data_IF_778339036879
#
_entry.id   IF_778339036879
#
_cell.length_a   1.000
_cell.length_b   1.000
_cell.length_c   1.000
_cell.angle_alpha   90.00
_cell.angle_beta   90.00
_cell.angle_gamma   90.00
#
_symmetry.space_group_name_H-M   'P 1'
#
loop_
_entity.id
_entity.type
_entity.pdbx_description
1 polymer ?
#
# COMPACT_ATOMS: atom_id res chain seq x y z
N UNK A 1 -31.51 -1.18 12.44
CA UNK A 1 -31.22 0.00 12.06
C UNK A 1 -29.67 -0.34 12.42
N UNK A 2 -28.78 -1.18 11.64
CA UNK A 2 -27.42 -1.40 12.19
C UNK A 2 -26.66 0.09 12.30
N UNK A 3 -26.29 0.28 13.31
CA UNK A 3 -25.06 1.21 13.53
C UNK A 3 -23.49 0.48 13.47
N UNK A 4 -23.14 0.66 12.55
CA UNK A 4 -21.43 0.92 11.43
C UNK A 4 -20.82 0.94 13.18
N UNK A 5 -20.00 0.06 13.72
CA UNK A 5 -19.14 0.06 14.53
C UNK A 5 -17.74 -0.68 12.99
N UNK A 6 -16.69 0.07 12.99
CA UNK A 6 -15.57 -0.20 12.41
C UNK A 6 -14.88 -1.03 13.16
N UNK A 7 -14.80 -2.33 12.33
CA UNK A 7 -13.62 -3.45 12.91
C UNK A 7 -13.94 -4.70 12.04
N UNK A 8 -13.39 -6.13 11.92
CA UNK A 8 -13.45 -6.92 11.22
C UNK A 8 -14.80 -7.87 11.39
N UNK A 9 -15.44 -8.29 10.24
CA UNK A 9 -16.74 -9.23 10.13
C UNK A 9 -16.64 -10.57 9.69
N UNK A 10 -17.07 -11.47 10.10
CA UNK A 10 -17.30 -12.59 9.37
C UNK A 10 -18.67 -13.23 9.74
N UNK A 11 -19.29 -14.22 8.79
CA UNK A 11 -20.99 -14.75 8.27
C UNK A 11 -20.32 -15.78 8.78
N UNK A 12 -20.91 -16.26 10.01
CA UNK A 12 -21.12 -18.04 10.80
C UNK A 12 -22.55 -18.59 10.10
N UNK A 13 -22.79 -19.65 9.35
CA UNK A 13 -23.99 -20.45 9.53
C UNK A 13 -23.70 -21.87 10.39
N UNK A 14 -24.94 -21.78 11.44
CA UNK A 14 -24.97 -22.74 12.35
C UNK A 14 -25.48 -23.84 11.94
N UNK A 15 -25.92 -25.34 11.76
CA UNK A 15 -26.20 -26.45 11.69
C UNK A 15 -28.14 -26.25 11.88
N UNK A 16 -28.32 -25.14 12.87
CA UNK A 16 -29.36 -25.17 13.44
C UNK A 16 -29.82 -23.89 13.81
N UNK A 17 -31.24 -22.86 13.78
CA UNK A 17 -30.76 -21.77 14.34
C UNK A 17 -30.83 -21.77 16.24
N UNK A 18 -31.01 -22.67 16.53
CA UNK A 18 -30.82 -22.83 18.36
C UNK A 18 -29.42 -22.87 18.38
N UNK A 19 -28.46 -23.13 17.74
CA UNK A 19 -27.23 -23.10 18.18
C UNK A 19 -26.72 -21.77 17.40
N UNK A 20 -27.01 -21.29 16.50
CA UNK A 20 -27.13 -19.84 16.45
C UNK A 20 -27.21 -18.87 17.62
N UNK A 21 -28.72 -19.06 18.24
CA UNK A 21 -28.98 -18.21 19.13
C UNK A 21 -28.03 -18.61 20.56
N UNK A 22 -27.88 -19.52 20.77
CA UNK A 22 -26.80 -20.23 21.87
C UNK A 22 -25.73 -19.39 21.87
N UNK A 23 -25.13 -19.39 20.53
CA UNK A 23 -23.36 -18.79 20.32
C UNK A 23 -23.69 -17.06 20.62
N UNK A 24 -24.79 -17.05 20.13
CA UNK A 24 -25.26 -15.02 20.01
C UNK A 24 -25.16 -14.66 21.65
N UNK A 25 -26.47 -15.95 22.28
CA UNK A 25 -26.33 -15.05 23.64
C UNK A 25 -25.13 -15.25 24.19
N UNK A 26 -24.21 -16.58 24.23
CA UNK A 26 -23.36 -16.94 25.16
C UNK A 26 -21.88 -15.65 24.84
N UNK A 27 -21.55 -15.20 23.81
CA UNK A 27 -20.64 -14.29 22.77
C UNK A 27 -20.54 -13.16 23.10
N UNK A 28 -21.84 -12.60 22.90
CA UNK A 28 -22.41 -11.33 23.01
C UNK A 28 -21.35 -10.35 23.57
N UNK A 29 -20.55 -9.27 23.13
CA UNK A 29 -20.00 -8.26 24.26
C UNK A 29 -18.65 -9.08 24.94
N UNK A 30 -18.82 -10.12 24.41
CA UNK A 30 -17.46 -10.56 25.33
C UNK A 30 -15.91 -10.44 24.55
N UNK A 31 -14.81 -10.54 25.29
CA UNK A 31 -13.49 -9.99 24.69
C UNK A 31 -12.82 -11.23 23.72
N UNK A 32 -12.20 -11.05 22.81
CA UNK A 32 -11.34 -12.13 21.87
C UNK A 32 -10.02 -12.50 22.97
N UNK A 33 -9.40 -11.31 23.38
CA UNK A 33 -8.51 -11.26 24.38
C UNK A 33 -8.64 -10.79 25.25
N UNK A 34 -7.79 -10.49 26.30
CA UNK A 34 -7.96 -9.89 27.67
C UNK A 34 -8.22 -8.38 27.93
N UNK A 35 -8.89 -8.24 27.45
CA UNK A 35 -9.33 -6.24 27.65
C UNK A 35 -9.47 -6.08 26.47
N UNK A 36 -9.59 -6.58 25.27
CA UNK A 36 -9.68 -5.98 23.93
C UNK A 36 -10.43 -7.13 22.56
N UNK A 37 -10.96 -6.39 21.49
CA UNK A 37 -11.29 -6.96 20.75
C UNK A 37 -12.70 -8.13 21.58
N UNK A 38 -13.95 -6.64 21.73
CA UNK A 38 -15.30 -7.27 21.99
C UNK A 38 -16.09 -7.64 20.64
N UNK A 39 -16.79 -8.66 20.89
CA UNK A 39 -17.25 -9.51 20.23
C UNK A 39 -18.97 -8.61 19.94
N UNK A 40 -18.98 -7.80 18.93
CA UNK A 40 -20.57 -7.66 17.83
C UNK A 40 -21.17 -8.57 17.28
N UNK A 41 -22.63 -9.65 17.45
CA UNK A 41 -22.81 -10.45 17.28
C UNK A 41 -24.34 -10.47 16.73
N UNK A 42 -24.54 -10.17 15.56
CA UNK A 42 -25.82 -9.76 14.55
C UNK A 42 -26.00 -10.70 13.90
N UNK A 43 -27.86 -11.03 14.00
CA UNK A 43 -28.17 -12.41 12.67
C UNK A 43 -27.92 -11.81 11.67
N UNK A 44 -27.66 -12.71 10.59
CA UNK A 44 -27.44 -11.30 9.01
C UNK A 44 -29.15 -12.05 8.62
N UNK A 45 -28.98 -11.03 7.27
CA UNK A 45 -30.26 -11.40 6.82
C UNK A 45 -30.48 -12.14 5.49
N UNK A 46 -28.77 -13.12 5.50
CA UNK A 46 -29.03 -14.16 4.55
C UNK A 46 -29.53 -15.26 5.17
N UNK A 47 -30.20 -15.97 4.35
CA UNK A 47 -30.85 -17.11 4.54
C UNK A 47 -29.48 -18.40 4.62
N UNK A 48 -28.51 -18.51 3.84
CA UNK A 48 -27.53 -19.47 4.05
C UNK A 48 -26.19 -18.71 3.16
N UNK A 49 -25.31 -19.10 3.92
CA UNK A 49 -23.80 -19.20 3.36
C UNK A 49 -23.49 -19.63 2.43
N UNK A 50 -22.91 -19.35 1.16
CA UNK A 50 -22.21 -19.50 0.24
C UNK A 50 -20.70 -20.50 0.41
N UNK A 51 -20.90 -21.03 0.39
CA UNK A 51 -18.54 -21.53 0.77
C UNK A 51 -18.52 -21.97 -0.37
N UNK A 52 -17.49 -21.74 -1.04
CA UNK A 52 -17.21 -22.51 -2.50
C UNK A 52 -15.67 -22.99 -2.54
N UNK A 53 -14.92 -22.49 -1.42
CA UNK A 53 -13.96 -22.70 -1.03
C UNK A 53 -13.08 -23.43 0.85
N UNK A 54 -12.44 -24.46 0.58
CA UNK A 54 -11.88 -24.82 1.76
C UNK A 54 -10.62 -23.80 1.77
N UNK A 55 -10.42 -22.19 1.97
CA UNK A 55 -8.41 -21.27 1.84
C UNK A 55 -8.80 -20.64 3.54
N UNK A 56 -8.18 -20.06 3.49
CA UNK A 56 -7.17 -18.90 4.33
C UNK A 56 -9.03 -17.83 4.56
N UNK A 57 -9.91 -17.64 3.56
CA UNK A 57 -10.81 -16.69 3.51
C UNK A 57 -12.04 -17.01 3.63
N UNK A 58 -12.76 -18.33 3.63
CA UNK A 58 -13.96 -19.13 3.40
C UNK A 58 -13.96 -20.55 3.73
N UNK A 59 -14.40 -21.47 5.00
CA UNK A 59 -14.59 -22.69 4.60
C UNK A 59 -15.98 -23.09 5.40
N UNK A 60 -16.39 -24.13 4.61
CA UNK A 60 -16.71 -25.17 4.75
C UNK A 60 -16.32 -26.57 5.78
N UNK A 61 -16.94 -26.18 7.16
CA UNK A 61 -16.81 -27.47 8.21
C UNK A 61 -17.48 -28.67 8.13
N UNK A 62 -18.45 -28.56 7.21
CA UNK A 62 -18.99 -29.73 6.84
C UNK A 62 -18.70 -30.23 5.87
N UNK A 63 -18.12 -29.67 4.27
CA UNK A 63 -17.46 -30.60 3.36
C UNK A 63 -16.06 -30.15 3.41
N UNK A 64 -15.09 -31.18 3.10
CA UNK A 64 -14.01 -31.36 3.43
C UNK A 64 -13.05 -31.53 2.25
N UNK A 65 -14.14 -31.90 1.01
CA UNK A 65 -13.60 -31.65 0.05
C UNK A 65 -13.69 -30.43 -1.14
N UNK A 66 -14.34 -29.41 -0.41
CA UNK A 66 -13.93 -28.36 -1.61
C UNK A 66 -12.44 -27.57 -2.08
N UNK A 67 -12.54 -27.01 -2.91
CA UNK A 67 -11.46 -26.87 -3.40
C UNK A 67 -10.54 -25.96 -2.59
N UNK A 68 -8.85 -26.27 -2.40
CA UNK A 68 -8.25 -24.86 -1.58
C UNK A 68 -7.82 -23.75 -2.59
N UNK A 69 -7.76 -23.70 -3.65
CA UNK A 69 -7.40 -22.53 -4.33
C UNK A 69 -8.75 -22.43 -5.80
N UNK A 70 -8.43 -21.09 -6.19
CA UNK A 70 -9.23 -21.03 -7.38
C UNK A 70 -8.16 -20.86 -8.73
N UNK A 71 -7.95 -22.05 -9.29
CA UNK A 71 -7.74 -22.20 -10.98
C UNK A 71 -8.14 -21.45 -11.56
N UNK A 72 -7.24 -20.23 -12.21
CA UNK A 72 -7.64 -19.72 -13.50
C UNK A 72 -7.49 -20.42 -14.65
N UNK A 73 -8.79 -19.99 -15.62
CA UNK A 73 -8.72 -20.54 -16.40
C UNK A 73 -8.44 -20.42 -17.93
N UNK A 74 -6.86 -21.32 -18.23
CA UNK A 74 -6.46 -21.08 -19.53
C UNK A 74 -7.89 -20.92 -20.68
N UNK A 75 -6.97 -20.08 -21.75
CA UNK A 75 -8.34 -19.82 -22.86
C UNK A 75 -7.77 -20.22 -23.95
N UNK A 76 -8.91 -21.39 -24.68
CA UNK A 76 -8.71 -21.32 -26.53
C UNK A 76 -9.92 -22.60 -27.18
N UNK A 77 -10.33 -22.54 -28.24
CA UNK A 77 -11.47 -21.71 -28.66
C UNK A 77 -12.51 -22.64 -28.81
N UNK A 78 -13.75 -22.71 -29.10
CA UNK A 78 -14.84 -23.55 -30.24
C UNK A 78 -16.59 -22.62 -29.77
N UNK A 79 -16.56 -22.56 -30.87
CA UNK A 79 -18.51 -21.97 -31.52
C UNK A 79 -19.15 -22.42 -30.78
N UNK A 80 -20.32 -21.38 -30.56
CA UNK A 80 -21.89 -21.47 -29.99
C UNK A 80 -22.93 -20.36 -29.24
N UNK A 81 -24.04 -20.12 -30.16
CA UNK A 81 -24.27 -19.00 -29.72
C UNK A 81 -25.19 -18.88 -28.64
N UNK A 82 -25.40 -17.46 -28.95
CA UNK A 82 -27.06 -17.14 -27.73
C UNK A 82 -27.07 -16.57 -26.39
N UNK A 83 -27.15 -15.64 -25.97
CA UNK A 83 -28.34 -15.33 -24.82
C UNK A 83 -27.50 -14.98 -23.69
N UNK A 84 -27.68 -13.31 -23.20
CA UNK A 84 -28.74 -13.37 -21.74
C UNK A 84 -27.54 -12.39 -20.60
N UNK A 85 -28.09 -11.27 -20.12
CA UNK A 85 -27.88 -9.89 -19.75
C UNK A 85 -26.73 -10.54 -18.53
N UNK A 86 -26.46 -9.29 -17.79
CA UNK A 86 -26.01 -8.98 -16.98
C UNK A 86 -24.99 -9.52 -15.46
N UNK A 87 -23.83 -8.85 -14.96
CA UNK A 87 -23.28 -8.65 -13.48
C UNK A 87 -22.41 -9.62 -13.57
N UNK A 88 -21.07 -9.55 -12.94
CA UNK A 88 -20.63 -8.35 -11.88
C UNK A 88 -19.54 -9.07 -11.67
N UNK A 89 -18.24 -7.86 -11.20
CA UNK A 89 -16.85 -8.51 -11.28
C UNK A 89 -16.44 -9.16 -9.74
N UNK A 90 -15.89 -9.82 -9.57
CA UNK A 90 -14.70 -9.64 -8.39
C UNK A 90 -13.25 -10.33 -8.28
N UNK A 91 -12.89 -9.16 -8.65
CA UNK A 91 -10.85 -8.92 -8.91
C UNK A 91 -10.71 -9.14 -7.14
N UNK A 92 -9.19 -9.89 -7.58
CA UNK A 92 -8.69 -10.51 -5.77
C UNK A 92 -8.37 -9.23 -4.96
N UNK A 93 -8.89 -10.01 -3.51
CA UNK A 93 -8.46 -8.94 -2.39
C UNK A 93 -7.01 -9.67 -2.11
N UNK A 94 -6.11 -8.91 -1.92
CA UNK A 94 -4.64 -9.06 -1.35
C UNK A 94 -4.99 -9.36 0.83
N UNK A 95 -4.12 -10.11 1.47
CA UNK A 95 -4.91 -10.16 2.63
C UNK A 95 -4.30 -9.09 3.98
N UNK A 96 -5.81 -8.32 4.03
CA UNK A 96 -5.62 -7.43 5.47
C UNK A 96 -4.85 -7.95 6.38
N UNK A 97 -4.95 -9.42 6.72
CA UNK A 97 -4.49 -9.83 8.38
C UNK A 97 -2.61 -9.76 8.20
N UNK A 98 -2.02 -9.88 7.32
CA UNK A 98 -0.61 -9.45 7.26
C UNK A 98 0.10 -7.97 7.45
N UNK A 99 -1.29 -7.43 7.38
CA UNK A 99 -0.26 -5.99 7.81
C UNK A 99 -0.67 -5.73 9.09
N UNK A 100 -1.99 -6.66 9.98
CA UNK A 100 -2.16 -5.76 11.16
C UNK A 100 -1.17 -6.46 11.68
N UNK A 101 -0.61 -7.57 12.10
CA UNK A 101 0.61 -7.97 12.60
C UNK A 101 2.40 -7.15 12.67
N UNK A 102 2.35 -6.63 10.98
CA UNK A 102 3.38 -5.99 10.89
C UNK A 102 3.60 -4.45 11.48
N UNK A 103 1.81 -3.59 11.51
CA UNK A 103 1.74 -2.63 11.60
C UNK A 103 2.05 -2.90 13.85
N UNK A 104 1.59 -3.43 14.41
CA UNK A 104 1.43 -3.96 15.38
C UNK A 104 3.31 -4.19 15.77
N UNK A 105 3.58 -5.13 14.64
CA UNK A 105 5.51 -5.16 15.22
C UNK A 105 6.38 -4.06 14.73
N UNK A 106 5.79 -2.89 13.74
CA UNK A 106 6.55 -1.69 13.17
C UNK A 106 6.29 -1.06 14.88
N UNK A 107 4.93 -0.75 15.49
CA UNK A 107 4.76 0.58 16.38
C UNK A 107 4.51 0.09 17.90
N UNK A 108 5.09 -1.17 18.13
CA UNK A 108 5.01 -1.72 19.38
C UNK A 108 3.23 -1.29 20.31
N UNK A 109 2.39 -1.53 19.59
CA UNK A 109 1.33 -1.10 19.87
C UNK A 109 0.42 0.55 20.06
N UNK A 110 1.23 1.07 19.92
CA UNK A 110 1.22 2.48 19.65
C UNK A 110 1.23 3.42 18.21
N UNK A 111 0.35 3.73 17.30
CA UNK A 111 0.35 4.53 15.96
C UNK A 111 1.44 5.83 16.15
N UNK A 112 1.84 6.35 15.21
CA UNK A 112 2.53 7.60 15.44
C UNK A 112 1.14 8.44 15.63
N UNK A 113 1.80 9.67 16.59
CA UNK A 113 1.05 10.89 16.08
C UNK A 113 0.19 11.43 14.79
N UNK A 114 -1.62 11.41 14.52
CA UNK A 114 -1.97 12.25 13.68
C UNK A 114 -2.32 10.83 13.08
N UNK A 115 -2.33 9.44 13.47
CA UNK A 115 -2.30 8.22 12.35
C UNK A 115 -3.37 7.49 13.20
N UNK A 116 -4.48 7.28 13.00
CA UNK A 116 -5.33 6.17 13.44
C UNK A 116 -5.56 4.67 13.63
N UNK A 117 -5.47 4.58 11.45
CA UNK A 117 -5.53 3.44 11.54
C UNK A 117 -6.82 2.63 11.36
N UNK A 118 -7.74 3.80 10.83
CA UNK A 118 -9.04 3.60 10.96
C UNK A 118 -9.39 3.47 9.50
N UNK A 119 -8.94 4.12 8.49
CA UNK A 119 -9.32 5.05 7.20
C UNK A 119 -9.21 3.32 6.23
N UNK A 120 -10.31 3.55 5.64
CA UNK A 120 -10.98 2.58 4.72
C UNK A 120 -10.75 3.50 3.45
N UNK A 121 -10.57 4.45 3.44
CA UNK A 121 -10.46 4.43 2.02
C UNK A 121 -8.84 4.36 1.13
N UNK A 122 -8.73 3.40 0.29
CA UNK A 122 -7.15 3.13 -0.08
C UNK A 122 -6.56 4.21 -1.22
N UNK A 123 -7.88 4.81 -1.98
CA UNK A 123 -7.44 6.03 -2.97
C UNK A 123 -7.04 7.44 -2.83
N UNK A 124 -5.86 8.09 -2.66
CA UNK A 124 -5.72 9.34 -2.25
C UNK A 124 -5.64 9.98 -3.72
N UNK A 125 -6.31 11.18 -3.93
CA UNK A 125 -6.27 12.09 -5.11
C UNK A 125 -5.05 12.99 -4.23
N UNK A 126 -3.85 13.36 -5.79
CA UNK A 126 -2.81 14.42 -5.59
C UNK A 126 -3.04 15.42 -6.31
N UNK A 127 -3.24 17.04 -5.35
CA UNK A 127 -3.25 18.08 -6.70
C UNK A 127 -2.05 18.76 -6.41
N UNK A 128 -2.25 20.01 -7.61
CA UNK A 128 -1.12 21.17 -7.32
C UNK A 128 0.46 20.27 -7.78
N UNK A 129 0.36 19.38 -8.91
CA UNK A 129 1.31 18.65 -9.26
C UNK A 129 1.88 19.73 -10.51
N UNK A 130 3.25 19.13 -10.85
CA UNK A 130 3.42 20.36 -12.29
C UNK A 130 3.57 18.94 -13.15
N UNK A 131 2.65 19.34 -14.11
CA UNK A 131 2.32 18.38 -15.41
C UNK A 131 3.59 18.42 -16.32
N UNK A 132 4.09 19.31 -16.26
CA UNK A 132 5.70 19.08 -17.45
C UNK A 132 6.73 17.64 -16.61
N UNK A 133 6.93 17.63 -15.27
CA UNK A 133 7.30 17.31 -14.84
C UNK A 133 7.08 15.61 -13.89
N UNK A 134 5.90 15.43 -13.90
CA UNK A 134 5.07 14.33 -13.27
C UNK A 134 4.73 13.57 -14.84
N UNK A 135 4.95 12.01 -14.18
CA UNK A 135 4.46 11.10 -15.23
C UNK A 135 4.22 9.70 -13.34
N UNK A 136 3.60 8.63 -14.10
CA UNK A 136 3.26 7.42 -13.05
C UNK A 136 4.16 7.01 -12.16
N UNK A 137 5.29 6.68 -12.77
CA UNK A 137 6.13 6.53 -12.39
C UNK A 137 6.87 7.31 -11.30
N UNK A 138 7.28 8.31 -11.36
CA UNK A 138 7.59 9.85 -10.39
C UNK A 138 6.56 9.41 -9.49
N UNK A 139 5.17 9.44 -9.49
CA UNK A 139 4.07 9.00 -8.48
C UNK A 139 4.34 8.19 -8.16
N UNK A 140 4.53 6.91 -8.25
CA UNK A 140 4.86 5.29 -7.80
C UNK A 140 6.45 5.35 -6.90
N UNK A 141 7.12 6.44 -7.03
CA UNK A 141 8.68 6.38 -7.01
C UNK A 141 8.65 7.18 -5.06
N UNK A 142 7.92 8.24 -5.46
CA UNK A 142 7.03 9.06 -4.08
C UNK A 142 6.11 8.36 -3.30
N UNK A 143 5.31 7.56 -3.41
CA UNK A 143 4.02 6.94 -2.58
C UNK A 143 4.25 5.66 -2.50
N UNK A 144 5.51 4.97 -3.14
CA UNK A 144 5.57 3.68 -2.51
C UNK A 144 6.70 3.23 -1.15
N UNK A 145 7.06 4.34 -1.06
CA UNK A 145 7.53 4.64 0.57
C UNK A 145 6.52 4.44 1.44
N UNK A 146 5.28 4.67 1.48
CA UNK A 146 4.62 4.92 2.30
C UNK A 146 3.28 3.53 2.35
N UNK A 147 3.91 3.00 1.32
CA UNK A 147 2.70 1.44 0.73
C UNK A 147 3.09 1.28 -0.27
N UNK A 148 2.16 -0.26 -0.87
CA UNK A 148 2.30 -0.98 -1.96
C UNK A 148 1.02 0.41 -2.75
N UNK A 149 1.80 -0.05 -4.11
CA UNK A 149 0.82 1.00 -5.07
C UNK A 149 0.03 -0.25 -5.76
N UNK A 150 -1.23 0.13 -5.82
CA UNK A 150 -1.92 -0.82 -7.20
C UNK A 150 -2.12 -0.25 -8.07
N UNK A 151 -2.56 0.85 -8.47
CA UNK A 151 -2.60 1.85 -9.32
C UNK A 151 -2.65 3.20 -9.68
N UNK A 152 -2.06 3.76 -10.61
CA UNK A 152 -2.06 5.13 -10.39
C UNK A 152 -2.76 5.69 -11.92
N UNK A 153 -3.28 7.20 -12.14
CA UNK A 153 -4.02 7.73 -13.07
C UNK A 153 -3.93 9.03 -13.08
N UNK A 154 -3.82 9.72 -13.93
CA UNK A 154 -3.34 11.54 -14.23
C UNK A 154 -4.61 11.67 -15.01
N UNK A 155 -5.02 12.71 -14.59
CA UNK A 155 -6.02 13.11 -14.82
C UNK A 155 -6.36 14.15 -16.04
N UNK A 156 -6.36 13.74 -17.20
CA UNK A 156 -6.22 14.07 -18.55
C UNK A 156 -6.83 15.68 -18.67
N UNK A 157 -8.19 15.60 -17.64
CA UNK A 157 -9.06 16.76 -17.79
C UNK A 157 -8.35 18.25 -16.96
N UNK A 158 -7.82 17.49 -15.86
CA UNK A 158 -6.94 18.22 -14.43
C UNK A 158 -5.76 17.47 -14.53
N UNK A 159 -4.41 18.26 -15.47
CA UNK A 159 -3.39 17.50 -15.43
C UNK A 159 -2.47 17.88 -14.45
N UNK A 160 -2.97 18.44 -13.40
CA UNK A 160 -2.09 18.77 -12.42
C UNK A 160 -2.58 18.18 -11.35
N UNK A 161 -3.55 16.92 -11.43
CA UNK A 161 -4.04 16.21 -10.05
C UNK A 161 -4.14 14.63 -10.98
N UNK A 162 -3.57 13.68 -9.97
CA UNK A 162 -3.76 12.38 -10.35
C UNK A 162 -4.30 11.13 -9.33
N UNK A 163 -4.62 10.63 -9.28
CA UNK A 163 -5.12 9.72 -8.26
C UNK A 163 -4.43 8.50 -8.04
N UNK A 164 -4.12 7.97 -6.95
CA UNK A 164 -3.15 6.96 -6.62
C UNK A 164 -3.66 5.96 -5.64
N UNK A 165 -4.09 4.52 -6.12
CA UNK A 165 -4.45 3.35 -5.17
C UNK A 165 -3.24 2.88 -4.28
N UNK A 166 -3.64 3.32 -2.96
CA UNK A 166 -2.70 2.46 -2.36
C UNK A 166 -2.96 1.10 -1.86
N UNK A 167 -2.52 0.15 -1.23
CA UNK A 167 -2.42 -0.99 -1.13
C UNK A 167 -3.71 -1.37 -0.23
N UNK A 168 -3.67 -0.62 0.75
CA UNK A 168 -4.96 -0.34 1.73
C UNK A 168 -5.15 0.93 2.29
N UNK A 169 -6.14 1.36 3.09
CA UNK A 169 -6.31 2.56 4.14
C UNK A 169 -5.37 3.05 4.80
N UNK A 170 -4.48 2.23 5.23
CA UNK A 170 -3.39 2.41 6.34
C UNK A 170 -3.12 3.30 5.79
N UNK A 171 -1.94 2.30 4.85
CA UNK A 171 -1.23 3.13 3.53
C UNK A 171 -1.36 4.33 3.01
N UNK A 172 -2.32 4.53 2.81
CA UNK A 172 -2.91 5.83 2.25
C UNK A 172 -3.00 6.90 3.29
N UNK A 173 -3.15 6.55 4.29
CA UNK A 173 -3.26 7.58 6.18
C UNK A 173 -1.80 7.77 5.74
N UNK A 174 -0.67 6.79 6.03
CA UNK A 174 0.89 7.67 5.97
C UNK A 174 1.12 8.12 4.77
N UNK A 175 0.20 8.06 3.73
CA UNK A 175 0.72 8.82 2.30
C UNK A 175 0.25 10.34 2.57
N UNK A 176 -0.79 10.56 2.95
CA UNK A 176 -1.75 11.64 3.36
C UNK A 176 -0.78 12.69 4.62
N UNK A 177 -0.47 11.54 5.82
CA UNK A 177 0.10 12.24 6.39
C UNK A 177 1.67 13.04 6.11
N UNK A 178 2.36 11.75 5.69
CA UNK A 178 3.74 12.58 5.88
C UNK A 178 3.88 13.25 4.17
N UNK A 179 2.96 13.00 3.48
CA UNK A 179 3.39 14.08 2.14
C UNK A 179 2.20 15.25 1.57
N UNK A 180 1.58 15.75 2.67
CA UNK A 180 0.83 16.67 2.48
C UNK A 180 1.82 17.68 2.57
N UNK A 181 1.75 18.73 1.85
CA UNK A 181 2.58 19.97 1.46
C UNK A 181 4.07 19.58 1.29
N UNK A 182 4.22 18.59 1.22
CA UNK A 182 5.87 18.62 0.14
C UNK A 182 5.94 19.09 -0.82
N UNK A 183 7.41 19.68 -0.92
CA UNK A 183 8.36 20.36 -2.05
C UNK A 183 8.20 19.51 -2.98
N UNK A 184 7.49 19.55 -4.04
CA UNK A 184 7.91 18.38 -5.51
C UNK A 184 7.97 19.54 -6.79
N UNK A 185 9.03 19.88 -7.64
CA UNK A 185 8.95 20.29 -8.88
C UNK A 185 8.71 21.96 -9.03
N UNK A 186 8.81 22.75 -7.56
CA UNK A 186 8.20 23.78 -7.42
C UNK A 186 6.85 24.19 -7.03
N UNK A 187 6.02 22.80 -6.47
CA UNK A 187 4.96 23.00 -6.61
C UNK A 187 4.88 22.16 -4.50
N UNK A 188 3.56 22.80 -3.99
CA UNK A 188 3.40 22.18 -2.70
C UNK A 188 2.38 20.85 -2.91
N UNK A 189 2.43 19.77 -2.61
CA UNK A 189 1.71 18.79 -3.11
C UNK A 189 0.25 18.87 -2.16
N UNK A 190 -0.65 18.59 -2.77
CA UNK A 190 -1.77 19.01 -2.22
C UNK A 190 -2.67 17.23 -1.99
N UNK A 191 -2.33 16.62 -0.82
CA UNK A 191 -2.60 15.14 -0.39
C UNK A 191 -4.08 14.85 0.16
N UNK A 192 -4.85 14.44 -0.40
CA UNK A 192 -6.29 14.45 0.02
C UNK A 192 -6.56 12.36 -0.12
N UNK A 193 -7.84 12.23 0.77
CA UNK A 193 -8.40 10.77 0.04
C UNK A 193 -9.39 11.46 -0.82
N UNK A 194 -9.37 10.27 -1.95
CA UNK A 194 -10.05 10.27 -2.59
C UNK A 194 -11.49 10.11 -2.44
N UNK A 195 -12.84 10.62 -3.28
CA UNK A 195 -14.43 10.34 -2.96
C UNK A 195 -14.37 9.05 -3.41
N UNK A 196 -13.70 8.32 -4.49
CA UNK A 196 -13.50 7.47 -4.99
C UNK A 196 -12.51 6.22 -4.11
N UNK A 197 -13.67 5.16 -4.08
CA UNK A 197 -12.77 3.63 -2.85
C UNK A 197 -11.69 3.63 -4.02
N UNK A 198 -12.05 2.78 -5.33
CA UNK A 198 -11.19 2.50 -5.72
C UNK A 198 -10.83 3.25 -7.79
N UNK A 199 -9.56 2.98 -8.41
CA UNK A 199 -9.20 3.54 -9.48
C UNK A 199 -9.78 2.53 -10.09
N UNK A 200 -10.81 2.74 -11.59
CA UNK A 200 -11.73 2.07 -12.26
C UNK A 200 -10.67 1.77 -13.27
N UNK A 201 -9.66 0.25 -13.93
CA UNK A 201 -9.08 -0.14 -14.60
C UNK A 201 -9.48 0.83 -16.10
N UNK A 202 -8.42 1.35 -16.46
CA UNK A 202 -8.70 1.49 -17.93
C UNK A 202 -7.55 1.65 -18.44
N UNK A 203 -7.46 2.29 -20.35
CA UNK A 203 -6.49 2.49 -21.00
C UNK A 203 -5.07 3.60 -20.50
N UNK A 204 -6.19 4.66 -19.92
CA UNK A 204 -5.79 5.50 -18.67
C UNK A 204 -4.76 5.39 -17.42
N UNK A 205 -5.05 4.13 -17.18
CA UNK A 205 -4.53 3.66 -15.33
C UNK A 205 -3.01 2.78 -15.83
N UNK A 206 -2.12 3.13 -14.73
CA UNK A 206 -0.80 2.30 -14.95
C UNK A 206 -1.37 1.60 -13.71
N UNK A 207 -0.86 -0.23 -14.13
CA UNK A 207 -1.14 -1.38 -12.93
C UNK A 207 0.19 -1.49 -11.69
N UNK A 208 0.72 -1.44 -10.90
CA UNK A 208 1.40 -1.25 -10.15
C UNK A 208 1.05 -2.40 -9.22
N UNK A 209 0.27 -3.03 -9.36
CA UNK A 209 -0.40 -3.87 -8.02
C UNK A 209 1.00 -5.36 -7.84
N UNK A 210 1.90 -6.14 -8.79
CA UNK A 210 2.26 -6.87 -9.30
C UNK A 210 3.65 -6.55 -9.21
N UNK A 211 4.14 -5.35 -9.17
CA UNK A 211 5.39 -4.70 -9.03
C UNK A 211 6.21 -5.23 -8.06
N UNK A 212 7.48 -5.65 -8.82
CA UNK A 212 8.34 -5.92 -7.55
C UNK A 212 9.17 -4.81 -7.00
N UNK A 213 8.72 -3.66 -7.51
CA UNK A 213 9.31 -2.21 -6.47
C UNK A 213 8.53 -1.97 -5.00
N UNK A 214 7.46 -2.44 -5.08
CA UNK A 214 6.32 -2.19 -3.88
C UNK A 214 7.07 -3.20 -2.94
N UNK A 215 7.46 -2.18 -1.87
CA UNK A 215 8.18 -2.35 -0.32
C UNK A 215 7.88 -3.21 0.37
N UNK A 216 6.52 -2.74 0.65
CA UNK A 216 5.68 -3.39 2.16
C UNK A 216 5.05 -5.07 1.32
N UNK A 217 5.44 -5.88 0.31
CA UNK A 217 5.70 -7.20 -0.18
C UNK A 217 6.51 -8.13 1.03
N UNK A 218 7.40 -7.25 1.39
CA UNK A 218 8.76 -7.60 2.23
C UNK A 218 9.01 -6.82 3.06
N UNK A 219 9.32 -7.68 4.34
CA UNK A 219 9.53 -6.76 5.64
C UNK A 219 9.00 -5.11 6.35
N UNK A 220 7.97 -5.65 5.92
CA UNK A 220 6.41 -4.61 5.95
C UNK A 220 6.59 -3.73 7.20
N UNK A 221 7.10 -4.45 8.31
CA UNK A 221 7.15 -3.85 9.98
C UNK A 221 8.58 -3.14 9.34
N UNK A 222 9.41 -3.38 9.41
CA UNK A 222 10.74 -2.14 9.15
C UNK A 222 10.21 -1.19 8.41
N UNK A 223 9.68 -1.17 7.25
CA UNK A 223 9.65 -0.03 5.93
C UNK A 223 8.03 0.85 6.73
N UNK A 224 7.38 0.33 7.72
CA UNK A 224 6.48 1.31 8.50
C UNK A 224 7.15 1.79 9.60
N UNK A 225 8.19 1.90 9.93
CA UNK A 225 9.50 1.62 11.18
C UNK A 225 9.73 3.46 10.16
N UNK A 226 10.12 3.03 8.70
CA UNK A 226 11.29 4.38 8.41
C UNK A 226 10.48 5.42 7.50
N UNK A 227 8.94 5.02 7.33
CA UNK A 227 8.12 6.13 7.05
C UNK A 227 8.13 7.37 7.87
N UNK A 228 8.64 8.34 6.81
CA UNK A 228 9.03 9.87 7.19
C UNK A 228 8.22 10.58 6.40
N UNK A 229 8.11 12.09 6.72
CA UNK A 229 7.64 13.33 6.03
C UNK A 229 9.29 13.50 4.90
N UNK A 230 9.13 13.94 3.68
CA UNK A 230 10.26 14.08 2.95
C UNK A 230 11.66 14.74 4.16
N UNK A 231 12.34 14.45 3.53
CA UNK A 231 13.65 15.27 4.54
C UNK A 231 14.85 15.56 3.57
N UNK A 232 15.78 16.86 3.98
CA UNK A 232 16.85 16.73 3.28
C UNK A 232 17.87 15.61 2.57
N UNK A 233 17.95 14.35 2.91
CA UNK A 233 18.94 13.35 3.53
C UNK A 233 17.76 12.17 2.66
N UNK A 234 18.83 11.50 1.76
CA UNK A 234 18.29 10.53 1.17
C UNK A 234 19.25 9.41 1.65
N UNK A 235 18.79 7.90 1.48
CA UNK A 235 18.93 7.19 1.66
C UNK A 235 19.14 5.50 0.47
N UNK A 236 20.30 5.39 0.29
CA UNK A 236 20.27 4.53 -1.29
C UNK A 236 20.88 3.18 -1.07
N UNK A 237 20.17 2.39 -1.48
CA UNK A 237 20.47 1.16 -1.31
C UNK A 237 20.67 0.24 -2.33
N UNK A 238 20.81 -1.55 -2.49
CA UNK A 238 21.50 -1.95 -3.89
C UNK A 238 22.09 -1.36 -4.69
N UNK A 239 23.37 -1.05 -4.16
CA UNK A 239 24.10 -0.47 -5.39
C UNK A 239 25.15 -1.90 -5.11
N UNK A 240 26.09 -1.35 -6.31
CA UNK A 240 27.09 -2.29 -6.91
C UNK A 240 28.12 -2.23 -5.64
N UNK A 241 29.12 -3.02 -6.00
CA UNK A 241 30.00 -3.59 -4.64
C UNK A 241 30.86 -2.37 -4.73
N UNK A 242 31.19 -2.26 -6.19
CA UNK A 242 32.44 -1.03 -6.56
C UNK A 242 31.82 -0.01 -6.42
N UNK A 243 30.88 0.72 -6.32
CA UNK A 243 30.58 1.52 -5.75
C UNK A 243 31.27 2.64 -5.54
N UNK A 244 31.74 3.83 -5.89
CA UNK A 244 32.35 4.95 -5.24
C UNK A 244 31.27 6.05 -5.21
N UNK A 245 31.72 6.87 -4.32
CA UNK A 245 31.31 8.41 -3.44
C UNK A 245 30.95 9.24 -5.04
N UNK A 246 32.29 9.05 -5.83
CA UNK A 246 31.92 10.30 -6.73
C UNK A 246 31.40 10.16 -7.94
N UNK A 247 30.35 8.43 -7.79
CA UNK A 247 29.36 7.92 -8.99
C UNK A 247 28.10 8.07 -8.19
N UNK A 248 28.12 7.91 -7.06
CA UNK A 248 26.49 8.61 -6.22
C UNK A 248 26.66 10.13 -5.85
N UNK A 249 27.70 11.41 -6.08
CA UNK A 249 27.38 12.64 -6.62
C UNK A 249 26.50 12.47 -7.96
N UNK A 250 27.83 12.22 -9.01
CA UNK A 250 27.50 12.08 -10.31
C UNK A 250 26.17 11.96 -11.15
N UNK A 251 25.71 10.70 -9.75
CA UNK A 251 24.49 10.33 -10.17
C UNK A 251 23.31 11.27 -9.79
N UNK A 252 23.38 11.94 -8.80
CA UNK A 252 22.13 12.79 -8.27
C UNK A 252 22.40 14.52 -8.22
N UNK A 253 23.59 15.06 -8.80
CA UNK A 253 23.96 16.51 -8.50
C UNK A 253 23.16 17.31 -9.62
N UNK A 254 22.83 16.47 -10.51
CA UNK A 254 21.66 17.31 -11.62
C UNK A 254 20.27 17.70 -10.90
N UNK A 255 20.51 16.88 -9.81
CA UNK A 255 18.94 17.37 -8.76
C UNK A 255 19.36 18.50 -7.90
N UNK A 256 20.06 19.08 -7.70
CA UNK A 256 20.56 19.96 -6.89
C UNK A 256 22.02 20.02 -6.03
N UNK A 257 22.30 20.85 -4.78
CA UNK A 257 23.00 21.29 -4.37
C UNK A 257 23.13 19.67 -3.27
N UNK A 258 24.47 19.06 -3.40
CA UNK A 258 24.91 18.42 -2.69
C UNK A 258 25.73 18.44 -1.25
N UNK A 259 25.43 19.05 -0.08
CA UNK A 259 25.68 18.95 1.21
C UNK A 259 27.09 18.49 1.52
N UNK A 260 26.77 17.13 1.86
CA UNK A 260 27.34 15.81 2.01
C UNK A 260 26.99 14.61 1.88
N UNK A 261 27.54 13.68 1.41
CA UNK A 261 27.84 12.40 0.86
C UNK A 261 28.51 10.93 1.72
N UNK A 262 28.21 10.07 1.66
CA UNK A 262 28.86 8.74 2.28
C UNK A 262 28.44 8.00 1.94
N UNK A 263 29.31 6.72 1.49
CA UNK A 263 29.38 5.82 0.90
C UNK A 263 29.77 4.18 1.99
N UNK A 264 29.13 3.76 2.62
CA UNK A 264 29.43 2.65 3.40
C UNK A 264 29.17 1.35 3.18
N UNK A 265 29.08 0.25 4.80
CA UNK A 265 28.60 -0.98 3.89
C UNK A 265 27.85 -1.09 5.33
N UNK A 266 26.84 -2.07 4.98
CA UNK A 266 26.36 -2.40 6.07
C UNK A 266 25.52 -3.53 6.00
N UNK A 267 25.87 -5.23 6.34
CA UNK A 267 25.36 -6.16 6.62
C UNK A 267 26.19 -6.59 4.95
N UNK A 268 27.68 -6.59 4.54
CA UNK A 268 27.93 -6.93 3.48
C UNK A 268 27.47 -6.38 1.86
N UNK A 269 26.45 -4.90 2.29
CA UNK A 269 25.70 -4.49 1.29
C UNK A 269 26.27 -2.77 0.97
N UNK A 270 26.82 -2.22 0.33
CA UNK A 270 27.04 -0.68 -0.17
C UNK A 270 25.63 -0.14 -0.54
N UNK A 271 25.58 1.02 0.66
CA UNK A 271 24.81 1.54 0.77
C UNK A 271 25.26 3.11 0.69
N UNK A 272 24.41 4.14 0.52
CA UNK A 272 25.30 5.57 0.83
C UNK A 272 23.80 6.38 1.49
N UNK A 273 24.25 7.35 2.12
CA UNK A 273 23.37 8.91 2.42
C UNK A 273 24.00 9.68 1.70
N UNK A 274 23.42 10.65 1.29
CA UNK A 274 23.15 11.62 0.87
C UNK A 274 22.23 13.02 1.16
N UNK A 275 23.01 14.18 1.60
CA UNK A 275 22.25 15.00 2.10
C UNK A 275 22.30 16.06 1.13
N UNK A 276 20.84 16.73 0.79
CA UNK A 276 20.45 18.10 -0.11
C UNK A 276 20.64 19.28 0.36
N UNK A 277 20.86 20.34 -0.01
CA UNK A 277 20.69 22.28 0.53
C UNK A 277 19.34 22.22 1.09
N UNK A 278 18.14 21.12 0.36
CA UNK A 278 16.97 21.74 0.63
C UNK A 278 15.90 19.92 0.81
N UNK A 279 15.00 20.32 1.19
CA UNK A 279 14.18 18.75 0.93
C UNK A 279 13.63 18.73 -0.06
N UNK A 280 13.38 19.87 -0.86
CA UNK A 280 12.54 19.24 -2.38
C UNK A 280 14.03 18.84 -3.33
N UNK A 281 15.14 19.27 -3.22
CA UNK A 281 16.20 18.79 -4.10
C UNK A 281 16.13 17.20 -3.66
N UNK A 282 16.10 16.93 -2.60
CA UNK A 282 15.83 15.74 -2.06
C UNK A 282 14.76 14.33 -2.75
N UNK A 283 13.86 15.32 -2.68
CA UNK A 283 12.77 14.77 -3.04
C UNK A 283 12.63 14.36 -4.31
N UNK A 284 13.29 15.28 -5.37
CA UNK A 284 13.44 15.38 -6.68
C UNK A 284 14.15 14.26 -7.01
N UNK A 285 15.26 13.81 -6.27
CA UNK A 285 16.29 13.12 -6.99
C UNK A 285 15.68 11.75 -6.62
N UNK A 286 15.01 11.64 -5.08
CA UNK A 286 14.17 10.31 -4.68
C UNK A 286 13.44 9.83 -5.88
N UNK A 287 12.08 10.70 -6.58
CA UNK A 287 11.39 10.62 -7.66
C UNK A 287 11.77 10.37 -9.06
N UNK A 288 13.14 10.84 -9.26
CA UNK A 288 13.82 10.83 -10.51
C UNK A 288 14.71 9.43 -10.40
N UNK A 289 15.34 9.25 -9.45
CA UNK A 289 16.22 8.31 -9.51
C UNK A 289 15.77 6.61 -8.73
N UNK A 290 15.13 6.98 -8.03
CA UNK A 290 14.51 5.80 -7.43
C UNK A 290 13.91 4.51 -8.49
N UNK A 291 14.52 3.23 -8.66
CA UNK A 291 14.12 2.44 -9.26
C UNK A 291 15.16 2.68 -10.85
N UNK A 292 16.10 3.55 -10.54
CA UNK A 292 16.83 3.30 -12.09
C UNK A 292 17.87 2.45 -11.75
N UNK A 293 18.73 1.68 -13.26
CA UNK A 293 19.68 0.92 -12.78
C UNK A 293 20.95 1.87 -12.91
N UNK A 294 21.65 1.00 -12.04
CA UNK A 294 23.14 1.51 -11.79
C UNK A 294 24.01 0.48 -11.84
N UNK A 295 24.93 0.46 -12.81
CA UNK A 295 25.94 -0.70 -12.87
C UNK A 295 25.45 -2.18 -12.75
N UNK A 296 23.89 -2.43 -12.63
CA UNK A 296 23.53 -3.82 -13.77
C UNK A 296 22.73 -4.04 -11.88
N UNK A 297 22.69 -2.95 -10.83
CA UNK A 297 21.84 -3.27 -9.97
C UNK A 297 20.69 -2.05 -10.12
N UNK A 298 19.82 -2.07 -9.60
CA UNK A 298 17.92 -1.52 -9.70
C UNK A 298 18.24 -0.30 -8.56
N UNK A 299 18.20 0.68 -8.24
CA UNK A 299 18.78 1.78 -6.91
C UNK A 299 17.48 1.52 -6.33
N UNK A 300 17.19 1.23 -4.52
CA UNK A 300 16.76 1.64 -4.12
C UNK A 300 16.83 3.16 -3.11
N UNK A 301 16.07 4.04 -3.69
CA UNK A 301 15.83 5.55 -3.04
C UNK A 301 14.88 5.61 -1.50
N UNK A 302 14.77 6.12 -0.30
CA UNK A 302 14.23 6.30 0.87
C UNK A 302 14.32 7.54 1.36
N UNK A 303 13.15 8.60 1.99
CA UNK A 303 14.31 9.46 3.16
C UNK A 303 14.64 9.00 4.28
N UNK A 304 15.99 9.60 4.93
CA UNK A 304 16.16 9.25 5.78
C UNK A 304 16.05 10.65 7.44
N UNK A 305 15.89 9.84 8.34
CA UNK A 305 15.51 10.36 9.49
C UNK A 305 16.88 10.87 9.86
N UNK A 306 17.62 10.18 9.83
CA UNK A 306 19.35 10.82 10.43
C UNK A 306 19.50 12.42 9.68
N UNK A 307 20.05 12.98 10.98
CA UNK A 307 20.31 14.60 11.18
C UNK A 307 21.49 14.92 10.63
N UNK A 308 22.35 13.83 10.85
CA UNK A 308 23.98 14.06 10.05
C UNK A 308 24.14 12.61 9.68
N UNK A 309 25.22 12.88 8.93
CA UNK A 309 25.96 12.13 7.90
C UNK A 309 27.62 11.10 8.80
#
# INVERSE_FOLDING_TARGET
MFKNCVGFQALIQYQSRQSAVTARSTLQGRNIYDGCCQLDIQFSNLDELQVNYNNDRSRDFTNPNLPTEQKGRSSQPGYGDAGGMHSGARAGGFSQMANAAAIAAAFGGGLPPGITGTNERCTVLVANLNPDRIDEDKMFNLFSIYGNIVRIKLLRNKPDHALIQMGDGFQAELAVHFLKGAMLFGKRLEVNYSKHANITQGADTHEYANSNLNRFNRNAAKNYRYCCSPTKMIHLSTLPQDITEEEIVSLLEEHGTIVNSKVFEMNGKKQALVQFETEEQATEALVCKHASPLSGSVVRISFSQLQNI
#
